data_IF_086623722749
#
_entry.id   IF_086623722749
#
_cell.length_a   1.000
_cell.length_b   1.000
_cell.length_c   1.000
_cell.angle_alpha   90.00
_cell.angle_beta   90.00
_cell.angle_gamma   90.00
#
_symmetry.space_group_name_H-M   'P 1'
#
loop_
_entity.id
_entity.type
_entity.pdbx_description
1 polymer ?
#
# COMPACT_ATOMS: atom_id res chain seq x y z
N UNK A 1 -5.90 7.50 4.57
CA UNK A 1 -6.37 6.37 3.68
C UNK A 1 -8.05 6.04 4.54
N UNK A 2 -8.63 6.30 4.25
CA UNK A 2 -9.70 5.38 5.39
C UNK A 2 -10.74 3.82 5.17
N UNK A 3 -11.13 3.52 5.83
CA UNK A 3 -11.26 1.90 5.70
C UNK A 3 -12.31 1.65 4.64
N UNK A 4 -13.02 2.30 4.28
CA UNK A 4 -13.72 2.41 2.69
C UNK A 4 -13.34 1.95 1.35
N UNK A 5 -12.56 3.20 0.94
CA UNK A 5 -11.74 3.17 0.04
C UNK A 5 -10.43 1.92 0.03
N UNK A 6 -9.82 1.84 1.40
CA UNK A 6 -9.43 0.57 1.77
C UNK A 6 -9.78 -0.44 0.82
N UNK A 7 -10.55 -1.20 1.33
CA UNK A 7 -11.73 -1.93 0.86
C UNK A 7 -12.10 -1.93 -0.47
N UNK A 8 -12.43 -0.99 -1.28
CA UNK A 8 -12.80 -0.93 -2.72
C UNK A 8 -11.24 -1.41 -3.03
N UNK A 9 -10.00 -0.76 -3.25
CA UNK A 9 -8.90 -1.30 -3.38
C UNK A 9 -8.61 -2.91 -3.66
N UNK A 10 -8.82 -3.19 -2.49
CA UNK A 10 -8.53 -5.01 -1.85
C UNK A 10 -9.28 -5.95 -3.09
N UNK A 11 -10.46 -5.25 -3.11
CA UNK A 11 -11.81 -5.66 -3.96
C UNK A 11 -11.21 -5.60 -5.20
N UNK A 12 -10.58 -4.86 -6.15
CA UNK A 12 -10.02 -4.59 -6.82
C UNK A 12 -9.05 -5.52 -7.59
N UNK A 13 -8.59 -6.12 -6.70
CA UNK A 13 -7.29 -7.16 -7.21
C UNK A 13 -7.93 -8.01 -6.45
N UNK A 14 -8.31 -8.34 -5.52
CA UNK A 14 -9.00 -9.76 -4.84
C UNK A 14 -8.84 -11.26 -5.89
N UNK A 15 -9.29 -10.94 -6.97
CA UNK A 15 -9.50 -12.08 -7.88
C UNK A 15 -7.66 -12.66 -8.14
N UNK A 16 -7.08 -11.78 -8.53
CA UNK A 16 -5.62 -11.75 -8.63
C UNK A 16 -5.05 -12.35 -7.70
N UNK A 17 -5.08 -11.92 -6.57
CA UNK A 17 -4.26 -12.36 -5.07
C UNK A 17 -4.69 -13.40 -4.97
N UNK A 18 -6.50 -13.97 -5.19
CA UNK A 18 -6.57 -15.34 -4.77
C UNK A 18 -5.80 -16.42 -5.67
N UNK A 19 -5.79 -16.30 -7.16
CA UNK A 19 -5.54 -16.63 -7.92
C UNK A 19 -4.00 -16.97 -7.77
N UNK A 20 -3.04 -16.28 -7.19
CA UNK A 20 -1.57 -16.06 -7.45
C UNK A 20 -1.07 -16.97 -5.98
N UNK A 21 -2.10 -17.04 -4.59
CA UNK A 21 -1.61 -17.51 -3.42
C UNK A 21 -0.82 -16.31 -2.56
N UNK A 22 -1.06 -14.77 -3.16
CA UNK A 22 -0.81 -13.81 -2.79
C UNK A 22 -1.25 -13.81 -1.21
N UNK A 23 0.07 -13.19 -0.24
CA UNK A 23 -0.61 -12.62 0.86
C UNK A 23 -0.32 -11.20 1.48
N UNK A 24 -0.91 -10.93 1.87
CA UNK A 24 -0.94 -9.51 2.03
C UNK A 24 -0.47 -8.69 3.45
N UNK A 25 0.70 -8.05 2.86
CA UNK A 25 1.94 -7.26 3.73
C UNK A 25 1.45 -6.12 3.92
N UNK A 26 0.90 -5.28 4.99
CA UNK A 26 0.49 -4.17 5.37
C UNK A 26 0.74 -3.37 6.56
N UNK A 27 1.10 -2.43 6.62
CA UNK A 27 1.79 -1.37 8.13
C UNK A 27 0.42 -1.31 9.22
N UNK A 28 0.40 -0.74 10.11
CA UNK A 28 -0.38 -0.58 11.29
C UNK A 28 -1.45 0.48 11.17
N UNK A 29 -1.49 0.83 10.09
CA UNK A 29 -2.93 2.03 9.93
C UNK A 29 -3.70 2.02 10.30
N UNK A 30 -5.04 3.08 10.56
CA UNK A 30 -5.94 2.95 11.06
C UNK A 30 -6.94 1.86 10.45
N UNK A 31 -6.86 2.57 9.01
CA UNK A 31 -7.79 2.01 8.19
C UNK A 31 -7.55 0.45 8.37
N UNK A 32 -6.30 -0.11 8.07
CA UNK A 32 -6.14 -1.31 7.93
C UNK A 32 -6.47 -2.40 9.32
N UNK A 33 -6.49 -1.67 10.69
CA UNK A 33 -6.81 -1.91 12.11
C UNK A 33 -8.44 -1.99 11.98
N UNK A 34 -9.19 -1.45 10.96
CA UNK A 34 -10.59 -1.29 11.78
C UNK A 34 -11.08 -2.36 11.74
N UNK A 35 -12.24 -2.84 12.30
CA UNK A 35 -13.13 -4.17 12.27
C UNK A 35 -13.70 -4.39 11.13
N UNK A 36 -14.11 -3.37 10.34
CA UNK A 36 -14.71 -3.47 9.20
C UNK A 36 -13.52 -3.92 8.03
N UNK A 37 -12.32 -3.56 8.13
CA UNK A 37 -11.33 -4.50 7.22
C UNK A 37 -10.76 -5.73 7.71
N UNK A 38 -11.55 -6.12 9.35
CA UNK A 38 -10.91 -7.18 9.30
C UNK A 38 -12.01 -8.35 9.24
N UNK A 39 -13.39 -7.87 9.27
CA UNK A 39 -14.43 -8.54 8.90
C UNK A 39 -14.20 -9.18 7.68
N UNK A 40 -13.44 -8.33 6.64
CA UNK A 40 -13.92 -8.16 5.15
C UNK A 40 -12.89 -9.44 4.58
N UNK A 41 -11.58 -9.26 5.39
CA UNK A 41 -10.86 -10.07 5.00
C UNK A 41 -10.62 -11.60 5.67
N UNK A 42 -11.92 -11.72 6.47
CA UNK A 42 -12.54 -13.18 7.31
C UNK A 42 -13.29 -13.53 6.33
N UNK A 43 -14.16 -12.45 5.61
CA UNK A 43 -14.87 -13.08 4.95
C UNK A 43 -14.82 -13.63 3.32
N UNK A 44 -13.48 -13.52 2.86
CA UNK A 44 -12.93 -13.47 2.00
C UNK A 44 -11.56 -14.30 1.85
N UNK A 45 -11.40 -14.83 3.55
CA UNK A 45 -10.75 -15.84 3.60
C UNK A 45 -8.97 -15.59 2.93
N UNK A 46 -8.80 -14.51 2.85
CA UNK A 46 -7.41 -13.86 2.72
C UNK A 46 -6.04 -13.76 3.79
N UNK A 47 -5.11 -14.37 2.83
CA UNK A 47 -4.06 -14.56 4.18
C UNK A 47 -3.20 -12.73 4.24
N UNK A 48 -3.06 -12.46 5.13
CA UNK A 48 -2.61 -11.26 5.75
C UNK A 48 -1.85 -10.91 7.23
N UNK A 49 -0.48 -10.49 6.18
CA UNK A 49 0.75 -10.02 7.77
C UNK A 49 0.35 -8.50 7.89
N UNK A 50 0.32 -7.86 9.21
CA UNK A 50 0.43 -6.61 9.67
C UNK A 50 1.74 -6.46 10.18
N UNK A 51 2.73 -5.32 9.83
CA UNK A 51 4.35 -5.34 10.09
C UNK A 51 3.94 -4.58 11.58
N UNK A 52 5.12 -4.78 12.13
CA UNK A 52 4.75 -3.94 13.64
C UNK A 52 5.22 -2.55 13.17
N UNK A 53 4.47 -1.79 14.55
CA UNK A 53 4.61 -0.12 14.16
C UNK A 53 5.95 0.05 14.27
N UNK A 54 5.95 1.38 13.25
CA UNK A 54 7.42 2.12 13.12
C UNK A 54 8.02 1.11 12.72
N UNK A 55 8.31 0.24 12.11
CA UNK A 55 9.32 -0.88 11.08
C UNK A 55 9.12 -0.59 9.71
N UNK A 56 9.56 0.51 9.47
CA UNK A 56 9.52 0.81 8.16
C UNK A 56 10.73 -0.29 7.68
N UNK A 57 11.39 -0.18 7.82
CA UNK A 57 12.94 -1.44 8.03
C UNK A 57 12.33 -3.07 7.00
N UNK A 58 11.21 -3.44 7.68
CA UNK A 58 10.75 -4.20 7.63
C UNK A 58 9.60 -4.14 5.89
N UNK A 59 9.33 -3.21 5.61
CA UNK A 59 8.50 -3.20 4.34
C UNK A 59 9.05 -3.44 3.20
N UNK A 60 9.01 -4.14 2.29
CA UNK A 60 9.77 -4.18 0.92
C UNK A 60 9.43 -2.82 0.05
N UNK A 61 8.26 -2.52 0.60
CA UNK A 61 7.59 -1.09 -0.21
C UNK A 61 9.16 0.10 0.18
N UNK A 62 9.57 0.38 0.94
CA UNK A 62 10.97 1.84 1.37
C UNK A 62 11.98 0.82 0.79
N UNK A 63 12.13 -0.28 0.03
CA UNK A 63 13.44 -0.12 -0.68
C UNK A 63 12.84 -0.03 -1.95
N UNK A 64 11.80 -0.45 -2.56
CA UNK A 64 11.25 -0.20 -4.01
C UNK A 64 10.57 1.48 -3.60
N UNK A 65 10.59 2.40 -2.93
CA UNK A 65 10.27 3.87 -2.59
C UNK A 65 11.69 4.66 -2.37
N UNK A 66 12.94 3.86 -2.37
CA UNK A 66 13.97 4.58 -2.98
C UNK A 66 14.36 5.20 -4.17
N UNK A 67 14.19 4.44 -5.36
CA UNK A 67 14.90 4.53 -6.59
C UNK A 67 13.72 5.73 -7.02
N UNK A 68 12.48 5.28 -6.48
CA UNK A 68 11.37 6.23 -7.05
C UNK A 68 11.30 7.43 -6.47
N UNK A 69 11.75 7.76 -5.46
CA UNK A 69 12.17 9.01 -4.43
C UNK A 69 13.67 9.74 -5.51
N UNK A 70 14.57 9.00 -5.45
CA UNK A 70 15.66 9.59 -6.41
C UNK A 70 15.03 9.90 -7.45
N UNK A 71 14.69 9.29 -8.39
CA UNK A 71 13.87 9.82 -10.08
C UNK A 71 13.23 11.31 -10.07
N UNK A 72 11.96 11.37 -8.66
CA UNK A 72 11.24 12.08 -8.47
C UNK A 72 12.17 13.34 -8.25
N UNK A 73 13.33 13.19 -7.24
CA UNK A 73 13.94 14.51 -6.83
C UNK A 73 15.30 14.83 -8.33
N UNK A 74 15.47 14.13 -8.82
CA UNK A 74 16.34 14.42 -10.16
C UNK A 74 15.53 15.01 -10.68
N UNK A 75 14.23 14.92 -10.81
CA UNK A 75 13.44 15.60 -12.23
C UNK A 75 13.37 17.66 -11.85
N UNK A 76 14.10 17.71 -10.27
CA UNK A 76 13.85 18.94 -9.92
C UNK A 76 14.59 19.68 -10.51
N UNK A 77 14.94 19.88 -12.00
CA UNK A 77 15.65 20.97 -12.94
C UNK A 77 15.52 21.11 -13.96
N UNK A 78 13.86 21.13 -14.77
CA UNK A 78 13.88 21.69 -15.91
C UNK A 78 12.10 21.80 -16.24
N UNK A 79 12.28 23.83 -16.04
CA UNK A 79 10.59 23.75 -16.20
C UNK A 79 10.44 25.38 -14.93
N UNK A 80 11.66 26.25 -14.66
CA UNK A 80 11.52 27.50 -14.57
C UNK A 80 12.02 28.65 -15.81
N UNK A 81 10.93 28.95 -16.86
CA UNK A 81 11.31 29.82 -17.96
C UNK A 81 9.94 29.35 -19.12
N UNK A 82 8.89 29.67 -18.70
CA UNK A 82 7.73 29.70 -19.21
C UNK A 82 6.76 30.47 -19.14
N UNK A 83 7.28 31.35 -18.68
CA UNK A 83 6.09 32.84 -18.83
C UNK A 83 6.95 33.77 -19.57
N UNK A 84 6.47 33.53 -21.23
CA UNK A 84 6.87 34.41 -22.34
C UNK A 84 6.21 33.60 -23.37
#
# INVERSE_FOLDING_TARGET
MNSRVYKQILSTHLDEFKRDGITLCQDVDSAHKSEETKDWIDEHEFPMITLPGVSPDFSILESMAHPIKKKFHAQKTAGSTALD
#
